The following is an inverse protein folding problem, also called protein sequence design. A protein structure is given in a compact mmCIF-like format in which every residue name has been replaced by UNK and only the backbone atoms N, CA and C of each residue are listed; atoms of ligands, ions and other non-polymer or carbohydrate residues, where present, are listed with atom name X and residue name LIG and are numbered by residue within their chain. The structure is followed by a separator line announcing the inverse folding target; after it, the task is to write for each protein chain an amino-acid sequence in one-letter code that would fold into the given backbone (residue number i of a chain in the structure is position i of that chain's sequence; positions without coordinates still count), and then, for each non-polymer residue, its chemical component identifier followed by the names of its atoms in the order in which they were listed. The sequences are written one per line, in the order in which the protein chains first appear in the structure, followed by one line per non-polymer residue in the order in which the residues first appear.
data_IF_577669871636
#
_entry.id   IF_577669871636
#
_cell.length_a   1.000
_cell.length_b   1.000
_cell.length_c   1.000
_cell.angle_alpha   90.00
_cell.angle_beta   90.00
_cell.angle_gamma   90.00
#
_symmetry.space_group_name_H-M   'P 1'
#
loop_
_entity.id
_entity.type
_entity.pdbx_description
1 polymer ?
#
# COMPACT_ATOMS: atom_id res chain seq x y z
N UNK A 1 -21.96 -2.69 26.14
CA UNK A 1 -20.45 -3.99 25.56
C UNK A 1 -20.69 -4.95 25.11
N UNK A 2 -20.50 -5.68 23.90
CA UNK A 2 -20.48 -6.95 23.51
C UNK A 2 -19.35 -7.80 23.21
N UNK A 3 -18.55 -7.79 24.73
CA UNK A 3 -17.75 -8.78 24.57
C UNK A 3 -17.79 -10.12 23.74
N UNK A 4 -18.74 -10.63 23.83
CA UNK A 4 -18.56 -12.59 23.21
C UNK A 4 -18.92 -12.04 21.47
N UNK A 5 -19.43 -10.92 21.19
CA UNK A 5 -19.25 -10.48 19.52
C UNK A 5 -17.58 -9.92 18.77
N UNK A 6 -16.89 -9.67 20.06
CA UNK A 6 -15.49 -8.79 19.84
C UNK A 6 -14.79 -9.91 20.21
N UNK A 7 -15.02 -11.04 20.94
CA UNK A 7 -14.17 -12.20 20.90
C UNK A 7 -14.16 -13.48 19.77
N UNK A 8 -15.80 -13.02 19.15
CA UNK A 8 -15.48 -14.27 17.77
C UNK A 8 -15.16 -13.01 16.85
N UNK A 9 -14.77 -12.10 16.91
CA UNK A 9 -14.17 -11.39 15.89
C UNK A 9 -12.94 -11.29 16.08
N UNK A 10 -12.30 -11.22 16.83
CA UNK A 10 -10.79 -12.06 17.14
C UNK A 10 -10.24 -12.97 17.25
N UNK A 11 -11.54 -14.08 17.42
CA UNK A 11 -10.95 -15.64 16.81
C UNK A 11 -10.63 -15.69 15.35
N UNK A 12 -11.96 -14.90 14.53
CA UNK A 12 -11.79 -15.15 13.12
C UNK A 12 -10.80 -14.66 12.50
N UNK A 13 -10.03 -13.49 13.03
CA UNK A 13 -8.86 -12.79 12.41
C UNK A 13 -7.74 -13.52 12.59
N UNK A 14 -7.44 -14.50 14.13
CA UNK A 14 -6.58 -15.13 14.52
C UNK A 14 -6.75 -16.53 13.33
N UNK A 15 -7.81 -17.38 12.95
CA UNK A 15 -7.56 -18.20 11.95
C UNK A 15 -7.41 -17.84 11.07
N UNK A 16 -7.60 -16.94 10.31
CA UNK A 16 -7.10 -15.81 9.02
C UNK A 16 -5.74 -15.76 9.11
N UNK A 17 -5.09 -15.09 10.36
CA UNK A 17 -3.37 -15.10 10.24
C UNK A 17 -3.23 -16.46 10.20
N UNK A 18 -3.31 -17.31 10.81
CA UNK A 18 -2.63 -18.51 11.05
C UNK A 18 -2.73 -19.42 9.50
N UNK A 19 -3.75 -19.78 8.83
CA UNK A 19 -3.61 -19.38 7.31
C UNK A 19 -2.39 -19.02 6.43
N UNK A 20 -1.46 -17.79 7.25
CA UNK A 20 -1.01 -17.31 6.23
C UNK A 20 0.71 -17.43 6.61
N UNK A 21 0.98 -18.38 7.23
CA UNK A 21 1.87 -19.13 8.06
C UNK A 21 3.46 -17.77 8.38
N UNK A 22 3.28 -16.96 8.99
CA UNK A 22 4.25 -15.77 9.38
C UNK A 22 5.72 -15.98 9.90
N UNK A 23 6.11 -17.48 9.98
CA UNK A 23 7.21 -17.50 9.92
C UNK A 23 7.98 -18.35 8.92
N UNK A 24 7.24 -18.71 7.75
CA UNK A 24 7.87 -19.20 6.40
C UNK A 24 8.19 -18.01 5.54
N UNK A 25 7.63 -17.12 5.23
CA UNK A 25 8.33 -15.32 4.70
C UNK A 25 9.43 -14.70 5.10
N UNK A 26 10.50 -15.28 4.43
CA UNK A 26 11.78 -14.47 4.60
C UNK A 26 11.60 -12.83 4.78
N UNK A 27 12.49 -11.81 5.46
CA UNK A 27 12.86 -10.92 5.16
C UNK A 27 13.35 -10.56 3.86
N UNK A 28 12.99 -9.76 2.55
CA UNK A 28 13.63 -10.14 1.40
C UNK A 28 14.19 -8.54 1.47
N UNK A 29 15.30 -8.78 1.50
CA UNK A 29 16.56 -7.27 0.59
C UNK A 29 16.09 -6.77 -0.19
N UNK A 30 16.12 -5.14 0.11
CA UNK A 30 16.06 -4.88 -1.75
C UNK A 30 16.61 -5.18 -3.19
N UNK A 31 16.23 -5.31 -4.11
CA UNK A 31 16.60 -6.03 -5.47
C UNK A 31 17.48 -4.74 -5.92
N UNK A 32 17.23 -3.56 -5.26
CA UNK A 32 18.79 -2.77 -5.66
C UNK A 32 19.12 -1.77 -5.02
N UNK A 33 20.20 -1.06 -5.04
CA UNK A 33 20.05 0.15 -3.83
C UNK A 33 19.78 1.40 -4.62
N UNK A 34 20.20 2.38 -3.85
CA UNK A 34 19.73 3.85 -3.71
C UNK A 34 20.51 4.45 -4.99
N UNK A 35 22.02 3.98 -5.12
CA UNK A 35 22.36 4.52 -5.78
C UNK A 35 22.29 4.06 -7.52
N UNK A 36 22.33 3.07 -7.53
CA UNK A 36 21.68 1.93 -8.30
C UNK A 36 20.23 2.81 -9.27
N UNK A 37 19.20 2.79 -8.02
CA UNK A 37 18.29 3.30 -8.29
C UNK A 37 17.93 5.20 -9.01
N UNK A 38 19.05 5.91 -8.34
CA UNK A 38 19.12 7.16 -8.76
C UNK A 38 19.10 7.16 -10.27
N UNK A 39 20.77 6.77 -10.69
CA UNK A 39 20.89 6.82 -11.67
C UNK A 39 20.30 6.20 -13.13
N UNK A 40 19.25 5.48 -12.88
CA UNK A 40 18.27 4.94 -13.60
C UNK A 40 17.16 5.52 -14.07
N UNK A 41 16.76 6.04 -12.36
CA UNK A 41 15.34 7.14 -12.56
C UNK A 41 16.49 8.66 -13.25
N UNK A 42 17.09 9.36 -13.24
CA UNK A 42 18.06 10.04 -13.99
C UNK A 42 18.18 10.06 -15.01
N UNK A 43 18.96 9.07 -15.68
CA UNK A 43 18.76 8.62 -17.13
C UNK A 43 16.99 8.32 -17.58
N UNK A 44 16.32 8.01 -17.19
CA UNK A 44 14.91 7.70 -17.71
C UNK A 44 14.66 8.98 -17.88
N UNK A 45 14.68 10.03 -16.96
CA UNK A 45 13.87 11.07 -16.97
C UNK A 45 14.47 12.33 -17.82
N UNK A 46 16.05 11.95 -18.09
CA UNK A 46 16.77 12.48 -19.46
C UNK A 46 16.42 12.60 -20.49
N UNK A 47 16.41 11.22 -20.84
CA UNK A 47 15.57 10.91 -22.19
C UNK A 47 14.29 11.37 -22.32
N UNK A 48 13.01 11.03 -21.13
CA UNK A 48 12.12 11.54 -21.40
C UNK A 48 12.10 13.49 -21.36
N UNK A 49 12.78 14.18 -20.78
CA UNK A 49 12.83 15.67 -21.13
C UNK A 49 13.50 16.01 -22.41
N UNK A 50 14.43 15.57 -22.89
CA UNK A 50 15.05 15.48 -24.29
C UNK A 50 14.03 15.22 -25.27
N UNK A 51 12.43 14.84 -25.00
CA UNK A 51 11.14 14.99 -26.47
C UNK A 51 10.43 15.53 -25.36
N UNK A 52 9.65 16.80 -25.74
CA UNK A 52 8.54 17.48 -25.59
C UNK A 52 7.46 16.58 -26.37
N UNK A 53 7.59 15.49 -26.93
CA UNK A 53 6.65 14.37 -27.59
C UNK A 53 6.81 13.17 -26.71
N UNK A 54 5.72 12.60 -26.77
CA UNK A 54 5.65 11.23 -27.13
C UNK A 54 7.05 10.26 -27.55
N UNK A 55 7.47 9.05 -27.36
CA UNK A 55 8.42 8.33 -28.20
C UNK A 55 7.77 8.10 -29.64
N UNK A 56 8.71 7.98 -30.44
CA UNK A 56 8.05 7.52 -31.88
C UNK A 56 7.56 6.31 -31.98
N UNK A 57 7.84 5.31 -31.02
CA UNK A 57 7.39 4.26 -30.79
C UNK A 57 5.93 4.40 -30.06
N UNK A 58 5.97 4.85 -29.01
CA UNK A 58 4.61 5.28 -28.30
C UNK A 58 3.66 6.06 -29.36
N UNK A 59 4.09 7.00 -30.00
CA UNK A 59 3.43 7.67 -30.52
C UNK A 59 2.80 6.48 -32.17
N UNK A 60 3.50 5.60 -32.56
CA UNK A 60 2.98 4.36 -33.56
C UNK A 60 1.79 3.38 -33.11
N UNK A 61 2.30 3.07 -32.39
CA UNK A 61 1.42 2.34 -31.59
C UNK A 61 0.08 2.55 -30.63
N UNK A 62 0.28 3.76 -30.32
CA UNK A 62 -0.96 3.92 -29.34
C UNK A 62 -1.16 5.13 -29.66
N UNK A 63 -1.01 6.39 -30.02
CA UNK A 63 -1.83 7.37 -30.69
C UNK A 63 -2.17 7.16 -32.25
N UNK A 64 -2.65 6.81 -32.50
CA UNK A 64 -4.00 6.37 -33.13
C UNK A 64 -5.23 6.84 -33.13
N UNK A 65 -6.27 6.57 -33.89
CA UNK A 65 -8.07 6.56 -33.91
C UNK A 65 -8.22 6.17 -32.71
N UNK A 66 -8.13 4.77 -32.13
CA UNK A 66 -8.66 4.24 -30.65
C UNK A 66 -7.68 4.47 -29.52
N UNK A 67 -6.80 5.47 -29.43
CA UNK A 67 -5.41 5.57 -28.68
C UNK A 67 -6.29 5.01 -27.45
N UNK A 68 -7.44 5.50 -26.71
CA UNK A 68 -7.57 5.50 -25.09
C UNK A 68 -7.78 3.84 -25.34
N UNK A 69 -8.49 3.35 -25.94
CA UNK A 69 -8.69 1.53 -26.25
C UNK A 69 -7.69 0.86 -26.13
N UNK A 70 -6.51 1.38 -26.47
CA UNK A 70 -5.02 0.53 -27.18
C UNK A 70 -4.40 0.89 -25.30
N UNK A 71 -4.17 2.12 -25.46
CA UNK A 71 -3.30 2.74 -24.22
C UNK A 71 -4.44 1.92 -22.17
N UNK A 72 -5.79 2.03 -22.50
CA UNK A 72 -6.33 1.24 -21.67
C UNK A 72 -6.13 -0.15 -21.20
N UNK A 73 -6.37 -0.71 -22.36
CA UNK A 73 -5.82 -2.56 -22.20
C UNK A 73 -4.10 -2.78 -21.84
N UNK A 74 -3.24 -1.98 -22.44
CA UNK A 74 -2.22 -2.01 -22.27
C UNK A 74 -1.85 -1.74 -20.88
N UNK A 75 -2.47 -0.87 -20.29
CA UNK A 75 -2.58 -0.70 -18.77
C UNK A 75 -2.83 -1.89 -17.54
N UNK A 76 -4.22 -2.26 -18.20
CA UNK A 76 -4.98 -3.58 -18.11
C UNK A 76 -3.59 -4.50 -18.28
N UNK A 77 -3.31 -4.72 -19.17
CA UNK A 77 -1.86 -5.90 -18.77
C UNK A 77 -0.52 -5.72 -17.99
N UNK A 78 -0.17 -3.90 -18.00
CA UNK A 78 0.45 -3.63 -16.25
C UNK A 78 -0.01 -4.24 -15.57
N UNK A 79 -1.14 -3.99 -15.19
CA UNK A 79 -1.46 -4.59 -13.94
C UNK A 79 -1.61 -5.87 -13.72
N UNK A 80 -2.14 -6.49 -14.38
CA UNK A 80 -2.28 -7.96 -14.33
C UNK A 80 -1.06 -8.63 -14.14
N UNK A 81 0.13 -8.25 -14.98
CA UNK A 81 1.72 -8.64 -15.11
C UNK A 81 2.64 -8.30 -13.45
N UNK A 82 2.17 -7.15 -12.92
CA UNK A 82 2.50 -6.40 -12.15
C UNK A 82 2.47 -7.81 -10.41
N UNK A 83 0.78 -7.98 -10.62
CA UNK A 83 -0.20 -8.52 -9.81
C UNK A 83 0.68 -10.20 -9.75
N UNK A 84 0.59 -10.50 -11.29
CA UNK A 84 1.22 -11.93 -11.64
C UNK A 84 2.87 -11.84 -10.52
N UNK A 85 3.82 -11.52 -11.10
CA UNK A 85 4.84 -10.85 -10.52
C UNK A 85 4.82 -10.88 -8.85
N UNK A 86 3.59 -10.40 -7.84
CA UNK A 86 3.60 -9.97 -6.66
C UNK A 86 3.14 -11.13 -6.13
N UNK A 87 2.37 -12.44 -6.77
CA UNK A 87 1.87 -13.75 -6.24
C UNK A 87 3.08 -14.60 -6.45
N UNK A 88 4.06 -14.67 -7.50
CA UNK A 88 5.01 -15.47 -7.58
C UNK A 88 6.15 -15.35 -6.38
N UNK A 89 6.00 -13.41 -5.77
CA UNK A 89 6.97 -13.53 -4.49
C UNK A 89 6.20 -14.06 -3.32
N UNK A 90 4.70 -14.61 -3.32
CA UNK A 90 4.40 -14.92 -2.22
C UNK A 90 3.29 -14.28 -1.82
N UNK A 91 3.22 -13.39 -2.14
CA UNK A 91 1.86 -12.31 -1.88
C UNK A 91 0.99 -12.15 -2.98
N UNK A 92 -0.51 -12.74 -1.79
CA UNK A 92 -1.32 -13.05 -2.67
C UNK A 92 -2.63 -11.65 -2.34
N UNK A 93 -2.95 -10.91 -3.47
CA UNK A 93 -3.77 -9.61 -3.39
C UNK A 93 -4.28 -9.40 -2.39
N UNK A 94 -5.70 -10.44 -2.57
CA UNK A 94 -6.71 -10.57 -1.55
C UNK A 94 -6.47 -10.74 -0.32
N UNK A 95 -5.74 -11.50 -0.09
CA UNK A 95 -4.85 -12.08 1.74
C UNK A 95 -4.60 -10.46 1.96
N UNK A 96 -3.46 -9.68 1.07
CA UNK A 96 -3.24 -8.64 1.87
C UNK A 96 -4.09 -7.35 2.38
N UNK A 97 -5.12 -7.41 0.52
CA UNK A 97 -6.62 -7.16 1.06
C UNK A 97 -7.55 -7.13 2.70
N UNK A 98 -7.50 -7.88 2.82
CA UNK A 98 -7.71 -9.06 4.18
C UNK A 98 -7.18 -8.69 5.33
N UNK A 99 -6.19 -8.80 5.41
CA UNK A 99 -5.59 -8.31 6.52
C UNK A 99 -5.07 -6.51 6.75
N UNK A 100 -5.22 -5.55 5.48
CA UNK A 100 -5.42 -4.47 5.87
C UNK A 100 -6.67 -4.22 6.54
N UNK A 101 -7.83 -4.66 5.79
CA UNK A 101 -9.31 -4.64 6.49
C UNK A 101 -9.31 -5.56 8.24
N UNK A 102 -8.61 -6.26 8.28
CA UNK A 102 -8.45 -7.10 9.74
C UNK A 102 -7.99 -5.74 10.70
N UNK A 103 -6.96 -5.18 10.02
CA UNK A 103 -6.22 -3.63 11.01
C UNK A 103 -6.84 -2.91 11.23
N UNK A 104 -7.94 -2.44 10.31
CA UNK A 104 -8.46 -1.41 10.38
C UNK A 104 -9.69 -1.69 11.50
N UNK A 105 -9.92 -3.05 11.38
CA UNK A 105 -11.40 -3.90 12.77
C UNK A 105 -10.92 -3.72 13.66
N UNK A 106 -9.46 -3.94 13.54
CA UNK A 106 -9.02 -3.84 15.03
C UNK A 106 -8.97 -2.25 15.90
N UNK A 107 -8.48 -1.87 15.16
CA UNK A 107 -8.25 -0.40 15.12
C UNK A 107 -9.43 0.79 16.00
N UNK A 108 -10.36 -0.35 15.03
CA UNK A 108 -11.77 0.58 15.78
C UNK A 108 -12.16 0.13 17.26
N UNK A 109 -12.44 -1.25 17.07
CA UNK A 109 -12.17 -1.46 18.36
C UNK A 109 -11.55 -1.78 19.78
N UNK A 110 -10.16 -1.37 19.54
CA UNK A 110 -9.53 -0.38 20.17
C UNK A 110 -9.72 0.37 20.89
N UNK A 111 -9.86 1.59 19.27
CA UNK A 111 -10.44 2.63 20.00
C UNK A 111 -12.25 2.87 20.75
N UNK A 112 -12.98 1.91 20.80
CA UNK A 112 -14.07 1.87 21.22
C UNK A 112 -13.87 1.33 23.06
N UNK A 113 -13.12 0.64 22.81
CA UNK A 113 -12.64 -0.07 24.63
C UNK A 113 -11.61 0.98 25.12
N UNK A 114 -11.11 1.70 24.59
CA UNK A 114 -10.42 2.83 25.16
C UNK A 114 -10.86 3.72 25.76
N UNK A 115 -11.94 4.23 24.56
CA UNK A 115 -13.31 5.14 25.59
C UNK A 115 -13.71 4.55 26.51
N UNK A 116 -14.49 3.19 26.79
CA UNK A 116 -15.30 1.77 27.16
C UNK A 116 -13.86 2.25 28.76
N UNK A 117 -12.84 1.95 28.69
CA UNK A 117 -12.07 2.12 29.70
C UNK A 117 -12.29 3.73 30.95
N UNK A 118 -11.84 4.02 29.72
CA UNK A 118 -11.97 5.76 30.26
C UNK A 118 -13.11 6.21 31.09
N UNK A 119 -14.37 5.58 30.43
CA UNK A 119 -15.88 6.10 31.10
C UNK A 119 -16.02 5.41 32.37
N UNK A 120 -15.33 4.25 32.23
CA UNK A 120 -15.67 3.24 33.50
C UNK A 120 -14.41 3.65 34.23
N UNK A 121 -13.23 4.40 34.35
CA UNK A 121 -12.57 5.41 35.70
C UNK A 121 -12.79 6.50 35.55
N UNK A 122 -14.08 7.31 35.23
CA UNK A 122 -14.66 8.60 35.36
C UNK A 122 -15.75 8.31 36.46
N UNK A 123 -16.49 6.99 36.21
CA UNK A 123 -17.62 6.71 37.05
C UNK A 123 -17.94 6.25 38.33
N UNK A 124 -16.49 6.26 39.29
CA UNK A 124 -15.81 6.30 40.26
C UNK A 124 -16.68 7.36 41.58
N UNK A 125 -17.79 7.51 40.89
CA UNK A 125 -19.28 7.85 42.01
C UNK A 125 -20.57 7.21 42.67
N UNK A 126 -20.21 6.08 43.38
CA UNK A 126 -21.03 4.86 43.87
C UNK A 126 -21.91 4.76 43.20
N UNK A 127 -21.64 3.66 42.11
CA UNK A 127 -22.30 2.12 41.89
C UNK A 127 -21.11 0.73 41.50
N UNK A 128 -21.42 0.16 42.21
CA UNK A 128 -20.73 -0.84 41.76
C UNK A 128 -19.37 -1.42 41.76
N UNK A 129 -18.39 -0.95 43.06
CA UNK A 129 -17.18 -1.48 42.96
C UNK A 129 -16.48 -2.97 42.20
N UNK A 130 -17.46 -3.72 42.48
CA UNK A 130 -16.70 -5.32 42.31
C UNK A 130 -17.49 -5.93 40.77
N UNK A 131 -18.68 -4.96 40.54
CA UNK A 131 -18.78 -5.12 38.77
C UNK A 131 -17.71 -4.62 37.80
N UNK A 132 -17.54 -3.23 37.81
CA UNK A 132 -16.48 -2.52 37.79
C UNK A 132 -15.18 -2.90 37.57
N UNK A 133 -14.26 -3.23 38.56
CA UNK A 133 -12.83 -4.30 38.41
C UNK A 133 -13.09 -5.19 37.35
N UNK A 134 -14.18 -6.43 37.40
CA UNK A 134 -14.00 -7.09 36.25
C UNK A 134 -14.30 -6.67 34.99
N UNK A 135 -15.57 -5.80 34.70
CA UNK A 135 -15.07 -5.40 33.25
C UNK A 135 -13.89 -4.44 33.06
N UNK A 136 -13.79 -3.42 33.74
CA UNK A 136 -11.95 -2.71 33.85
C UNK A 136 -10.96 -4.08 32.97
N UNK A 137 -10.97 -5.35 33.98
CA UNK A 137 -10.19 -6.19 33.80
C UNK A 137 -10.36 -6.99 32.35
N UNK A 138 -11.51 -7.27 31.91
CA UNK A 138 -11.76 -7.94 30.48
C UNK A 138 -11.52 -6.92 29.20
N UNK A 139 -11.82 -5.42 30.02
CA UNK A 139 -11.59 -4.41 28.34
C UNK A 139 -9.88 -4.40 28.66
N UNK A 140 -8.91 -4.73 29.63
CA UNK A 140 -7.77 -4.59 29.76
C UNK A 140 -7.14 -5.90 28.92
N UNK A 141 -7.25 -7.31 29.16
CA UNK A 141 -7.13 -8.42 28.87
C UNK A 141 -7.51 -8.59 26.76
N UNK A 142 -8.62 -7.92 26.57
CA UNK A 142 -9.00 -7.33 25.37
C UNK A 142 -8.63 -6.92 24.40
N UNK A 143 -7.50 -5.48 24.84
CA UNK A 143 -7.11 -4.51 24.28
C UNK A 143 -5.65 -5.38 24.48
N UNK A 144 -4.93 -5.54 25.13
CA UNK A 144 -3.75 -6.66 25.17
C UNK A 144 -3.55 -7.67 24.17
N UNK A 145 -5.10 -7.89 24.04
CA UNK A 145 -4.73 -9.20 22.92
C UNK A 145 -4.56 -8.70 20.96
N UNK A 146 -5.77 -7.51 20.80
CA UNK A 146 -5.92 -6.71 20.01
C UNK A 146 -4.97 -5.86 19.38
N UNK A 147 -4.07 -5.44 20.61
CA UNK A 147 -2.14 -4.81 20.38
C UNK A 147 -1.43 -6.16 20.01
N UNK A 148 -1.68 -7.74 20.38
CA UNK A 148 -0.37 -8.00 19.93
C UNK A 148 -1.07 -8.73 18.41
N UNK A 149 -2.17 -8.51 18.09
CA UNK A 149 -2.89 -9.29 16.75
C UNK A 149 -2.24 -7.79 15.49
N UNK A 150 -2.76 -6.27 15.90
CA UNK A 150 -2.42 -5.87 15.64
C UNK A 150 -1.02 -5.35 15.11
N UNK A 151 -0.34 -5.86 16.01
CA UNK A 151 1.25 -5.96 15.71
C UNK A 151 1.98 -7.45 14.50
N UNK A 152 0.98 -7.95 15.15
CA UNK A 152 1.63 -9.14 13.84
C UNK A 152 0.92 -9.21 12.31
N UNK A 153 -0.63 -8.61 12.55
CA UNK A 153 -0.94 -8.15 11.23
C UNK A 153 0.25 -7.03 10.57
N UNK A 154 0.55 -6.00 10.89
CA UNK A 154 1.77 -5.08 10.81
C UNK A 154 2.46 -5.13 10.19
N UNK A 155 3.09 -6.65 10.75
CA UNK A 155 4.52 -7.48 10.25
C UNK A 155 4.16 -8.39 8.85
N UNK A 156 3.26 -8.84 9.17
CA UNK A 156 2.83 -9.24 7.68
C UNK A 156 2.53 -8.52 6.55
N UNK A 157 2.00 -7.43 7.39
CA UNK A 157 1.33 -6.55 5.66
C UNK A 157 3.06 -5.83 5.36
N UNK A 158 3.84 -5.44 6.72
CA UNK A 158 5.10 -4.88 6.32
C UNK A 158 5.86 -6.03 5.19
N UNK A 159 5.66 -7.16 5.59
CA UNK A 159 6.65 -8.07 4.36
C UNK A 159 5.51 -8.24 3.39
N UNK A 160 4.98 -8.39 3.01
CA UNK A 160 4.05 -8.31 1.68
C UNK A 160 4.17 -6.95 1.08
N UNK A 161 4.41 -5.59 1.93
CA UNK A 161 4.68 -4.49 1.05
C UNK A 161 6.24 -4.37 0.46
N UNK A 162 7.04 -5.26 1.34
CA UNK A 162 8.51 -5.00 0.60
C UNK A 162 8.85 -6.03 -0.46
N UNK A 163 8.09 -6.96 -0.38
CA UNK A 163 7.68 -7.71 -1.86
C UNK A 163 7.19 -7.05 -3.08
N UNK A 164 6.15 -6.52 -2.82
CA UNK A 164 5.45 -5.54 -3.86
C UNK A 164 6.34 -4.68 -4.15
N UNK A 165 7.21 -3.76 -2.89
CA UNK A 165 8.17 -2.74 -3.24
C UNK A 165 9.63 -3.11 -4.30
N UNK A 166 10.02 -4.62 -4.21
CA UNK A 166 10.93 -5.08 -4.95
C UNK A 166 10.44 -5.47 -6.30
N UNK A 167 8.41 -5.66 -6.73
CA UNK A 167 8.57 -6.00 -8.17
C UNK A 167 8.33 -5.13 -8.60
N UNK A 168 7.96 -3.83 -7.96
CA UNK A 168 7.74 -2.25 -8.51
C UNK A 168 9.51 -1.78 -8.35
N UNK A 169 9.95 -2.01 -7.79
CA UNK A 169 11.73 -1.50 -8.34
C UNK A 169 12.12 -2.33 -9.62
N UNK A 170 12.13 -3.33 -10.23
CA UNK A 170 11.99 -4.50 -10.94
C UNK A 170 11.67 -3.65 -12.02
N UNK A 171 9.83 -3.55 -11.84
CA UNK A 171 9.50 -2.98 -13.38
C UNK A 171 9.52 -1.37 -12.97
N UNK A 172 10.20 -0.55 -12.44
CA UNK A 172 10.20 0.55 -12.70
C UNK A 172 10.41 1.34 -13.26
N UNK A 173 10.99 1.00 -14.38
CA UNK A 173 12.18 1.92 -15.88
C UNK A 173 10.39 1.76 -16.55
N UNK A 174 9.94 0.28 -17.27
CA UNK A 174 8.43 0.41 -17.30
C UNK A 174 7.64 0.37 -16.86
N UNK A 175 7.06 1.09 -16.13
CA UNK A 175 6.03 1.70 -15.40
C UNK A 175 6.23 3.20 -15.98
N UNK A 176 7.26 3.57 -15.48
CA UNK A 176 7.43 5.18 -15.22
C UNK A 176 7.83 5.44 -16.86
N UNK A 177 8.42 4.83 -17.83
CA UNK A 177 8.26 5.38 -19.45
C UNK A 177 6.96 5.45 -19.66
N UNK A 178 6.21 4.14 -19.60
CA UNK A 178 4.87 3.85 -20.13
C UNK A 178 4.24 4.89 -19.73
N UNK A 179 3.98 5.08 -18.18
CA UNK A 179 2.80 6.29 -17.80
C UNK A 179 3.26 7.81 -17.85
N UNK A 180 4.61 8.00 -18.28
CA UNK A 180 5.25 9.17 -18.53
C UNK A 180 4.77 9.56 -19.80
N UNK A 181 4.54 8.16 -21.20
CA UNK A 181 4.31 8.80 -22.08
C UNK A 181 2.73 9.11 -22.57
N UNK A 182 2.04 8.08 -21.87
CA UNK A 182 0.51 8.36 -21.61
C UNK A 182 -0.21 9.49 -20.64
N UNK A 183 0.76 10.10 -20.25
CA UNK A 183 0.13 11.06 -19.19
C UNK A 183 0.38 12.76 -20.32
N UNK A 184 1.58 12.41 -21.25
CA UNK A 184 1.90 13.41 -22.32
C UNK A 184 0.24 12.93 -23.58
N UNK A 185 0.59 11.82 -23.79
CA UNK A 185 -0.90 11.82 -25.03
C UNK A 185 -2.06 12.29 -23.91
N UNK A 186 -2.24 11.92 -23.19
CA UNK A 186 -3.28 12.48 -22.45
C UNK A 186 -3.46 14.25 -22.23
N UNK A 187 -2.61 14.58 -22.05
CA UNK A 187 -2.46 16.24 -22.16
C UNK A 187 -2.52 16.72 -23.33
N UNK A 188 -1.91 16.09 -24.06
CA UNK A 188 -2.10 16.91 -25.66
C UNK A 188 -3.42 16.53 -26.54
N UNK A 189 -4.55 15.25 -26.00
CA UNK A 189 -5.61 15.66 -26.56
C UNK A 189 -6.70 15.85 -25.13
N UNK A 190 -6.26 16.94 -24.32
CA UNK A 190 -7.12 16.84 -23.43
C UNK A 190 -8.22 15.57 -22.10
N UNK A 191 -7.55 14.68 -22.22
CA UNK A 191 -8.21 13.18 -22.03
C UNK A 191 -8.08 13.30 -20.54
N UNK A 192 -9.11 13.79 -19.52
CA UNK A 192 -8.97 13.71 -18.22
C UNK A 192 -9.01 12.48 -17.72
N UNK A 193 -10.12 11.71 -18.21
CA UNK A 193 -10.18 10.03 -18.10
C UNK A 193 -8.73 9.03 -17.83
N UNK A 194 -8.08 9.27 -18.99
CA UNK A 194 -6.69 8.54 -18.84
C UNK A 194 -6.01 9.07 -18.13
N UNK A 195 -5.93 10.11 -18.10
CA UNK A 195 -5.02 11.19 -16.29
C UNK A 195 -5.54 10.22 -15.23
N UNK A 196 -6.85 10.34 -14.87
CA UNK A 196 -7.39 9.59 -13.91
C UNK A 196 -7.00 8.24 -13.71
N UNK A 197 -7.49 7.49 -14.80
CA UNK A 197 -6.88 6.46 -15.22
C UNK A 197 -5.65 6.19 -14.42
N UNK A 198 -4.53 6.44 -14.68
CA UNK A 198 -3.15 7.16 -14.60
C UNK A 198 -2.78 7.14 -13.09
N UNK A 199 -3.61 7.80 -12.56
CA UNK A 199 -3.18 8.28 -11.01
C UNK A 199 -4.06 7.51 -10.45
N UNK A 200 -5.13 7.01 -10.39
CA UNK A 200 -5.37 6.07 -9.76
C UNK A 200 -4.84 4.19 -9.89
N UNK A 201 -4.10 4.06 -11.01
CA UNK A 201 -3.03 3.19 -10.81
C UNK A 201 -1.77 3.63 -10.23
N UNK A 202 -1.42 4.34 -10.31
CA UNK A 202 -0.51 5.06 -9.29
C UNK A 202 -0.68 4.85 -7.34
N UNK A 203 -1.83 5.23 -7.67
CA UNK A 203 -2.45 5.37 -6.06
C UNK A 203 -2.79 4.12 -5.51
N UNK A 204 -3.17 2.93 -6.20
CA UNK A 204 -3.00 1.17 -5.97
C UNK A 204 -1.44 1.33 -5.73
N UNK A 205 -0.76 1.08 -6.43
CA UNK A 205 0.88 1.08 -5.98
C UNK A 205 1.48 1.55 -4.68
N UNK A 206 1.32 2.82 -4.79
CA UNK A 206 1.45 3.97 -3.58
C UNK A 206 0.79 2.94 -2.11
N UNK A 207 0.06 3.21 -2.28
CA UNK A 207 -1.15 2.20 -1.08
C UNK A 207 -0.62 0.93 -0.86
N UNK A 208 -0.06 -0.02 -2.03
CA UNK A 208 0.41 -1.23 -1.00
C UNK A 208 2.37 -0.93 -0.94
N UNK A 209 2.50 -0.29 -1.23
CA UNK A 209 3.90 0.40 -0.72
C UNK A 209 4.13 0.42 0.50
N UNK A 210 3.16 1.59 0.59
CA UNK A 210 3.44 2.86 2.01
C UNK A 210 3.43 1.57 3.07
N UNK A 211 2.91 0.74 3.36
CA UNK A 211 3.43 -0.33 4.78
C UNK A 211 4.53 -0.74 4.62
N UNK A 212 5.51 -0.38 4.06
CA UNK A 212 6.97 -0.67 4.17
C UNK A 212 8.09 0.32 5.07
N UNK A 213 7.21 1.49 5.62
CA UNK A 213 7.59 2.78 6.28
C UNK A 213 6.77 2.26 7.74
N UNK A 214 6.21 1.50 7.63
CA UNK A 214 5.60 1.30 9.33
C UNK A 214 6.37 1.72 10.39
N UNK A 215 6.67 0.91 11.65
CA UNK A 215 7.21 1.56 13.09
C UNK A 215 8.62 2.07 12.16
N UNK A 216 8.89 3.77 13.16
CA UNK A 216 9.94 4.57 12.05
C UNK A 216 11.69 3.47 12.55
N UNK A 217 11.90 2.79 11.45
CA UNK A 217 12.93 2.21 11.55
C UNK A 217 13.69 2.86 10.55
N UNK A 218 14.95 3.39 11.00
CA UNK A 218 15.91 4.17 10.16
C UNK A 218 17.21 2.67 9.46
N UNK A 219 16.42 1.85 8.84
CA UNK A 219 17.10 0.64 8.34
C UNK A 219 17.11 1.38 6.83
N UNK A 220 19.05 1.74 6.88
CA UNK A 220 19.69 2.59 5.50
C UNK A 220 19.43 1.83 4.21
N UNK A 221 19.48 0.32 4.45
CA UNK A 221 18.29 -0.60 2.91
C UNK A 221 17.02 -0.57 2.73
N UNK A 222 16.42 0.28 3.80
CA UNK A 222 14.25 0.49 3.54
C UNK A 222 14.57 1.73 2.62
N UNK A 223 15.63 2.67 2.46
CA UNK A 223 15.61 4.19 2.02
C UNK A 223 15.24 4.42 0.90
N UNK A 224 15.96 2.97 -0.22
CA UNK A 224 15.35 2.78 -1.40
C UNK A 224 13.75 2.78 -2.09
N UNK A 225 13.23 2.28 -0.78
CA UNK A 225 12.02 2.29 -0.88
C UNK A 225 10.96 3.87 -0.72
N UNK A 226 11.34 4.60 -0.11
CA UNK A 226 11.32 5.79 0.11
C UNK A 226 11.48 6.70 -1.24
N UNK A 227 12.47 6.44 -1.81
CA UNK A 227 13.35 6.94 -3.35
C UNK A 227 12.05 6.26 -4.59
N UNK A 228 11.46 5.22 -4.08
CA UNK A 228 10.61 4.71 -5.25
C UNK A 228 9.14 4.99 -5.38
N UNK A 229 8.95 5.45 -3.29
CA UNK A 229 7.53 6.11 -3.11
C UNK A 229 7.33 7.48 -3.65
N UNK A 230 8.92 8.08 -3.78
CA UNK A 230 8.43 9.42 -4.04
C UNK A 230 8.47 9.66 -5.47
N UNK A 231 9.37 8.98 -6.63
CA UNK A 231 9.21 8.85 -7.81
C UNK A 231 7.83 8.36 -8.36
N UNK A 232 6.84 7.57 -8.01
CA UNK A 232 5.75 7.36 -8.07
C UNK A 232 4.95 8.64 -7.99
N UNK A 233 4.81 9.17 -6.86
CA UNK A 233 4.01 10.69 -6.28
C UNK A 233 3.84 11.52 -7.54
N UNK A 234 5.39 11.43 -7.95
CA UNK A 234 5.68 12.76 -8.98
C UNK A 234 5.74 12.44 -10.20
N UNK A 235 4.98 10.70 -10.57
CA UNK A 235 4.35 10.43 -11.95
C UNK A 235 3.05 10.97 -11.23
N UNK A 236 2.59 10.16 -10.60
CA UNK A 236 1.11 10.87 -10.12
C UNK A 236 0.57 12.14 -10.45
N UNK A 237 1.72 13.05 -9.55
CA UNK A 237 1.66 14.73 -9.76
C UNK A 237 1.81 15.09 -10.78
N UNK A 238 2.03 14.69 -11.40
CA UNK A 238 2.44 14.44 -13.32
C UNK A 238 1.31 14.68 -13.55
N UNK A 239 0.43 13.48 -13.39
CA UNK A 239 -0.97 13.01 -14.87
C UNK A 239 -1.98 14.45 -13.99
N UNK A 240 -2.05 15.13 -12.01
CA UNK A 240 -3.18 15.31 -11.63
C UNK A 240 -2.86 16.93 -11.84
N UNK A 241 -1.41 17.63 -12.45
CA UNK A 241 -1.35 19.19 -12.49
C UNK A 241 -0.90 19.22 -11.10
N UNK A 242 -0.62 18.36 -9.96
CA UNK A 242 -0.10 19.08 -8.69
C UNK A 242 1.01 19.12 -8.80
N UNK A 243 2.02 20.27 -8.41
CA UNK A 243 3.39 20.37 -7.51
C UNK A 243 3.33 19.58 -6.70
N UNK A 244 4.24 18.55 -6.27
CA UNK A 244 4.21 18.09 -4.87
C UNK A 244 5.87 19.37 -4.35
N UNK A 245 5.18 19.93 -2.92
CA UNK A 245 5.88 20.81 -2.17
C UNK A 245 6.49 20.08 -1.28
#
# INVERSE_FOLDING_TARGET
MDFANIKDQISKIKSEIQLLNPDDIQDTEPYMDVIEFNKMVDSVKAKLQQSSNESTFFKNVFNTQDYYQNISTYLEQTQMSIEHKIKKGGVSPDSNKRLQQSLKMIQDIIDILVIEYGNSTKNDKKRWIKRDIGFRKEIKNTLSELVALKDQIKKLIKMDSKIVSNVILKEFKTIFVFFSNCIKVAKKHNDELLLVEIAGISDKILAMIQPVFGVKSLNINELIYYYLFYEIRELKASAIGQKLA
#
